data_IF_718003249083
#
_entry.id   IF_718003249083
#
_cell.length_a   1.000
_cell.length_b   1.000
_cell.length_c   1.000
_cell.angle_alpha   90.00
_cell.angle_beta   90.00
_cell.angle_gamma   90.00
#
_symmetry.space_group_name_H-M   'P 1'
#
loop_
_entity.id
_entity.type
_entity.pdbx_description
1 polymer ?
#
# COMPACT_ATOMS: atom_id res chain seq x y z
N UNK A 1 11.20 -8.47 8.91
CA UNK A 1 10.82 -8.30 7.43
C UNK A 1 10.15 -6.77 7.21
N UNK A 2 10.84 -5.73 7.37
CA UNK A 2 10.15 -4.40 7.50
C UNK A 2 9.07 -4.30 5.95
N UNK A 3 7.74 -4.18 6.33
CA UNK A 3 7.03 -3.95 5.13
C UNK A 3 6.93 -2.80 4.82
N UNK A 4 7.68 -1.91 5.49
CA UNK A 4 7.59 -0.76 4.74
C UNK A 4 8.43 -0.82 3.34
N UNK A 5 9.55 -1.56 4.14
CA UNK A 5 11.17 -1.18 3.15
C UNK A 5 10.80 -1.39 1.54
N UNK A 6 9.43 -2.72 1.60
CA UNK A 6 9.44 -3.03 0.15
C UNK A 6 8.05 -2.82 -0.65
N UNK A 7 8.07 -0.87 -0.03
CA UNK A 7 7.04 -0.46 -0.70
C UNK A 7 7.58 0.83 -1.43
N UNK A 8 7.64 0.94 -2.80
CA UNK A 8 8.23 1.96 -3.96
C UNK A 8 7.58 2.58 -4.20
N UNK A 9 7.26 3.71 -4.08
CA UNK A 9 6.68 4.90 -4.64
C UNK A 9 6.63 4.99 -5.94
N UNK A 10 5.34 5.14 -6.67
CA UNK A 10 4.76 4.98 -8.22
C UNK A 10 4.24 3.92 -7.87
N UNK A 11 4.46 2.87 -7.35
CA UNK A 11 3.51 1.62 -7.54
C UNK A 11 2.02 1.81 -6.93
N UNK A 12 1.31 1.15 -7.54
CA UNK A 12 -0.06 0.92 -7.01
C UNK A 12 -0.67 -0.31 -6.12
N UNK A 13 -0.55 -0.08 -4.92
CA UNK A 13 -0.75 -1.16 -3.70
C UNK A 13 -2.23 -1.19 -2.99
N UNK A 14 -2.69 -2.03 -2.78
CA UNK A 14 -3.40 -2.68 -1.48
C UNK A 14 -2.95 -2.32 -0.26
N UNK A 15 -2.82 -1.54 0.64
CA UNK A 15 -3.10 -1.41 2.03
C UNK A 15 -4.35 -1.73 3.04
N UNK A 16 -3.82 -2.69 3.91
CA UNK A 16 -4.79 -2.86 4.79
C UNK A 16 -4.58 -1.99 6.03
N UNK A 17 -5.60 -1.17 6.61
CA UNK A 17 -5.25 -0.23 7.71
C UNK A 17 -6.56 -0.23 8.65
N UNK A 18 -6.17 -0.49 10.14
CA UNK A 18 -7.22 -0.55 11.07
C UNK A 18 -8.79 -1.40 10.88
N UNK A 19 -8.29 -2.84 10.03
CA UNK A 19 -9.46 -2.89 9.05
C UNK A 19 -10.35 -2.53 7.81
N UNK A 20 -9.79 -1.47 7.04
CA UNK A 20 -10.10 -0.85 6.06
C UNK A 20 -9.40 -1.28 4.91
N UNK A 21 -9.93 -1.94 3.75
CA UNK A 21 -8.81 -1.69 2.35
C UNK A 21 -8.75 -0.72 2.06
N UNK A 22 -7.38 0.24 1.49
CA UNK A 22 -7.12 0.46 0.23
C UNK A 22 -5.97 0.50 -0.60
N UNK A 23 -6.80 0.74 -1.63
CA UNK A 23 -6.05 0.01 -3.20
C UNK A 23 -5.65 1.57 -3.85
N UNK A 24 -4.52 1.81 -3.90
CA UNK A 24 -4.42 2.88 -4.40
C UNK A 24 -2.70 3.34 -5.26
N UNK A 25 -2.02 4.47 -5.53
CA UNK A 25 -1.13 4.42 -6.12
C UNK A 25 -0.52 5.37 -4.90
N UNK A 26 1.03 4.45 -4.34
CA UNK A 26 2.09 5.35 -3.50
C UNK A 26 2.74 6.33 -4.17
N UNK A 27 2.51 7.64 -3.76
CA UNK A 27 3.15 8.82 -3.95
C UNK A 27 4.63 9.14 -3.21
N UNK A 28 4.43 8.53 -2.19
CA UNK A 28 5.88 9.37 -1.10
C UNK A 28 5.30 8.03 -0.23
N UNK A 29 6.46 8.03 1.00
CA UNK A 29 6.80 7.17 1.57
C UNK A 29 8.00 7.32 2.51
N UNK A 30 8.10 7.27 4.07
CA UNK A 30 8.77 7.79 5.10
C UNK A 30 8.82 6.42 6.04
N UNK A 31 9.33 6.48 7.33
CA UNK A 31 9.60 5.90 8.43
C UNK A 31 8.32 5.68 9.06
N UNK A 32 7.45 6.78 8.90
CA UNK A 32 6.24 6.79 9.85
C UNK A 32 5.18 7.03 9.58
N UNK A 33 5.44 7.24 7.51
CA UNK A 33 3.95 8.04 7.12
C UNK A 33 4.50 6.96 5.70
N UNK A 34 2.56 6.87 4.69
CA UNK A 34 2.51 7.00 3.37
C UNK A 34 1.89 7.44 3.14
N UNK A 35 1.93 8.23 2.16
CA UNK A 35 0.85 9.61 1.14
C UNK A 35 0.48 8.57 0.32
N UNK A 36 -0.72 8.00 0.11
CA UNK A 36 -1.23 7.26 -1.27
C UNK A 36 -2.21 7.99 -2.48
N UNK A 37 -2.48 7.90 -3.38
CA UNK A 37 -3.87 8.43 -3.96
C UNK A 37 -4.55 7.05 -4.17
N UNK A 38 -5.76 7.41 -3.55
CA UNK A 38 -7.12 6.10 -3.69
C UNK A 38 -7.90 7.19 -4.43
N UNK A 39 -8.86 6.71 -5.29
CA UNK A 39 -9.27 6.94 -6.52
C UNK A 39 -9.59 8.21 -6.65
N UNK A 40 -8.36 9.28 -6.78
CA UNK A 40 -8.56 10.45 -6.66
C UNK A 40 -8.23 11.24 -5.37
N UNK A 41 -8.65 10.48 -4.17
CA UNK A 41 -8.08 11.05 -2.80
C UNK A 41 -7.38 10.71 -2.65
N UNK A 42 -6.32 11.67 -1.60
CA UNK A 42 -5.00 11.81 -1.32
C UNK A 42 -5.16 10.68 0.25
N UNK A 43 -4.80 9.99 0.11
CA UNK A 43 -4.90 9.10 1.80
C UNK A 43 -3.37 9.43 2.36
N UNK A 44 -3.21 9.65 3.49
CA UNK A 44 -2.21 9.93 4.65
C UNK A 44 -2.18 8.57 5.48
N UNK A 45 -1.62 7.93 5.58
CA UNK A 45 -1.58 6.92 6.59
C UNK A 45 -0.64 6.27 7.39
N UNK A 46 -0.36 6.53 8.57
CA UNK A 46 0.09 6.37 9.35
C UNK A 46 0.76 4.82 9.59
N UNK A 47 2.08 4.99 8.73
CA UNK A 47 3.03 3.48 8.48
C UNK A 47 2.53 2.16 9.61
N UNK A 48 2.69 2.39 10.78
CA UNK A 48 2.41 1.53 12.27
C UNK A 48 1.10 1.15 11.95
N UNK A 49 -0.12 1.69 11.58
CA UNK A 49 -1.21 1.19 11.22
C UNK A 49 -1.72 0.31 10.25
N UNK A 50 -0.37 0.22 9.66
CA UNK A 50 -0.81 -0.61 8.61
C UNK A 50 0.15 -2.02 8.96
N UNK A 51 -0.93 -3.29 8.38
CA UNK A 51 -1.06 -4.17 9.27
C UNK A 51 -0.55 -5.41 7.87
N UNK A 52 -1.15 -5.28 6.83
CA UNK A 52 -0.67 -6.06 5.43
C UNK A 52 -0.94 -4.69 3.89
N UNK A 53 0.38 -4.92 3.16
CA UNK A 53 0.80 -4.85 1.62
C UNK A 53 0.62 -5.55 0.68
N UNK A 54 -0.22 -5.56 -0.24
CA UNK A 54 0.10 -6.32 -1.40
C UNK A 54 0.32 -5.30 -2.76
N UNK A 55 1.12 -5.81 -3.61
CA UNK A 55 1.17 -5.45 -4.67
C UNK A 55 0.23 -6.00 -5.64
N UNK A 56 -0.68 -5.09 -5.81
CA UNK A 56 -1.71 -5.48 -7.11
C UNK A 56 -0.84 -6.46 -8.59
N UNK A 57 -0.41 -7.85 -8.83
CA UNK A 57 0.12 -8.31 -9.54
C UNK A 57 0.10 -7.67 -11.09
N UNK A 58 0.85 -7.28 -11.69
CA UNK A 58 0.48 -6.81 -13.01
C UNK A 58 0.86 -7.68 -13.79
N UNK A 59 -0.13 -9.60 -13.32
CA UNK A 59 -0.41 -9.66 -14.52
C UNK A 59 -1.69 -10.81 -13.59
N UNK A 60 -2.43 -11.51 -14.35
CA UNK A 60 -3.30 -12.24 -14.19
C UNK A 60 -2.73 -13.65 -14.54
N UNK A 61 -2.09 -14.12 -13.56
CA UNK A 61 -2.17 -15.59 -12.90
C UNK A 61 -1.31 -16.06 -11.99
N UNK A 62 -2.95 -16.90 -10.92
CA UNK A 62 -1.86 -17.74 -10.33
C UNK A 62 -1.86 -16.96 -8.82
N UNK A 63 -3.20 -16.99 -7.96
CA UNK A 63 -3.24 -17.03 -6.46
C UNK A 63 -2.18 -18.22 -6.32
N UNK A 64 -1.56 -17.70 -5.47
CA UNK A 64 -0.63 -19.20 -4.65
C UNK A 64 -1.72 -19.15 -3.10
N UNK A 65 -2.18 -20.55 -3.28
CA UNK A 65 -2.50 -20.71 -1.67
C UNK A 65 -1.42 -21.34 -1.07
#
# INVERSE_FOLDING_TARGET
>A
MDLLAAIVPGRTYILFVRGARHQGTVLRKNDRLIEMSCDGQLLRLDARSIWAVLEPSASSRGAVA
#
